data_IF_546853245032
#
_entry.id   IF_546853245032
#
_cell.length_a   1.000
_cell.length_b   1.000
_cell.length_c   1.000
_cell.angle_alpha   90.00
_cell.angle_beta   90.00
_cell.angle_gamma   90.00
#
_symmetry.space_group_name_H-M   'P 1'
#
loop_
_entity.id
_entity.type
_entity.pdbx_description
1 polymer ?
#
# COMPACT_ATOMS: atom_id res chain seq x y z
N UNK A 1 -5.11 17.45 1.24
CA UNK A 1 -6.04 16.59 -0.04
C UNK A 1 -5.10 16.04 -1.02
N UNK A 2 -4.74 14.27 -1.31
CA UNK A 2 -4.04 13.73 -2.32
C UNK A 2 -4.40 13.82 -3.72
N UNK A 3 -4.34 14.38 -4.33
CA UNK A 3 -4.24 14.59 -6.22
C UNK A 3 -4.47 13.15 -6.29
N UNK A 4 -6.05 12.74 -7.06
CA UNK A 4 -5.93 11.45 -7.65
C UNK A 4 -5.54 11.36 -8.94
N UNK A 5 -3.93 10.56 -9.10
CA UNK A 5 -3.54 10.76 -10.52
C UNK A 5 -4.20 9.67 -11.35
N UNK A 6 -5.34 9.30 -10.91
CA UNK A 6 -6.12 8.62 -12.06
C UNK A 6 -6.84 9.13 -13.25
N UNK A 7 -6.16 9.20 -14.03
CA UNK A 7 -6.65 9.86 -15.67
C UNK A 7 -7.12 8.98 -16.45
N UNK A 8 -8.63 9.31 -16.57
CA UNK A 8 -9.55 9.29 -17.66
C UNK A 8 -9.43 9.34 -19.12
N UNK A 9 -9.50 8.36 -20.04
CA UNK A 9 -8.63 8.82 -21.21
C UNK A 9 -10.04 8.22 -22.35
N UNK A 10 -10.51 8.36 -23.11
CA UNK A 10 -11.27 7.73 -24.46
C UNK A 10 -10.22 6.93 -25.16
N UNK A 11 -10.96 5.73 -26.01
CA UNK A 11 -10.36 5.04 -26.80
C UNK A 11 -9.20 5.93 -28.11
N UNK A 12 -9.93 6.71 -28.73
CA UNK A 12 -9.20 7.64 -29.71
C UNK A 12 -8.04 8.29 -28.76
N UNK A 13 -8.37 9.05 -27.93
CA UNK A 13 -7.35 9.57 -27.42
C UNK A 13 -5.78 9.11 -26.97
N UNK A 14 -6.23 7.55 -26.43
CA UNK A 14 -5.14 6.46 -26.03
C UNK A 14 -4.60 6.38 -27.36
N UNK A 15 -4.88 5.97 -28.58
CA UNK A 15 -4.52 5.69 -29.63
C UNK A 15 -3.73 6.41 -30.13
N UNK A 16 -3.72 8.30 -30.05
CA UNK A 16 -3.13 9.42 -30.23
C UNK A 16 -2.25 9.38 -29.37
N UNK A 17 -2.19 9.17 -28.23
CA UNK A 17 -0.88 8.99 -27.14
C UNK A 17 0.22 8.32 -27.44
N UNK A 18 1.86 9.23 -27.81
CA UNK A 18 2.99 8.38 -27.89
C UNK A 18 3.29 7.70 -27.03
N UNK A 19 3.29 6.23 -27.08
CA UNK A 19 4.21 5.70 -25.62
C UNK A 19 5.17 6.98 -25.21
N UNK A 20 4.93 6.97 -24.24
CA UNK A 20 6.38 7.23 -23.05
C UNK A 20 7.98 6.09 -22.91
N UNK A 21 7.34 4.74 -23.02
CA UNK A 21 8.29 4.19 -23.14
C UNK A 21 8.99 3.43 -24.31
N UNK A 22 10.45 3.35 -24.03
CA UNK A 22 11.26 3.32 -25.09
C UNK A 22 11.28 1.89 -25.12
N UNK A 23 10.24 1.63 -26.24
CA UNK A 23 10.08 -0.21 -26.61
C UNK A 23 11.52 -0.72 -27.64
N UNK A 24 12.04 -0.06 -27.70
CA UNK A 24 13.07 -0.38 -28.92
C UNK A 24 14.42 -0.96 -27.66
N UNK A 25 14.76 -0.13 -26.67
CA UNK A 25 15.22 -0.49 -25.39
C UNK A 25 15.06 -1.60 -24.90
N UNK A 26 13.82 -1.67 -24.60
CA UNK A 26 13.35 -2.91 -23.61
C UNK A 26 12.90 -4.01 -24.50
N UNK A 27 12.85 -4.08 -25.85
CA UNK A 27 13.30 -5.19 -26.74
C UNK A 27 14.93 -5.91 -26.86
N UNK A 28 15.56 -5.30 -26.63
CA UNK A 28 17.00 -5.00 -26.77
C UNK A 28 17.49 -5.70 -25.39
N UNK A 29 17.29 -5.33 -24.65
CA UNK A 29 17.23 -6.02 -22.97
C UNK A 29 16.68 -7.49 -22.96
N UNK A 30 16.09 -7.97 -23.66
CA UNK A 30 16.15 -9.38 -23.33
C UNK A 30 14.68 -9.76 -22.47
N UNK A 31 14.45 -10.76 -22.55
CA UNK A 31 13.31 -11.48 -21.36
C UNK A 31 14.12 -11.31 -20.21
N UNK A 32 12.97 -10.80 -19.27
CA UNK A 32 13.58 -10.98 -17.72
C UNK A 32 13.49 -12.49 -17.12
N UNK A 33 15.14 -12.70 -16.61
CA UNK A 33 16.07 -13.69 -16.39
C UNK A 33 15.27 -13.73 -14.71
N UNK A 34 14.51 -13.29 -14.22
CA UNK A 34 14.33 -13.26 -12.54
C UNK A 34 14.17 -14.47 -12.08
N UNK A 35 13.95 -14.37 -10.79
CA UNK A 35 13.32 -16.08 -9.70
C UNK A 35 12.28 -15.95 -10.51
N UNK A 36 12.41 -17.82 -11.21
CA UNK A 36 10.84 -18.31 -11.56
C UNK A 36 9.54 -18.22 -10.78
N UNK A 37 9.02 -17.91 -11.00
CA UNK A 37 7.44 -18.02 -10.53
C UNK A 37 7.47 -19.18 -9.13
N UNK A 38 7.80 -18.87 -8.02
CA UNK A 38 7.51 -19.69 -6.65
C UNK A 38 6.43 -20.32 -6.96
N UNK A 39 6.24 -21.77 -6.52
CA UNK A 39 5.19 -22.64 -6.17
C UNK A 39 4.33 -22.48 -5.57
N UNK A 40 3.10 -21.36 -5.31
CA UNK A 40 2.43 -20.96 -4.11
C UNK A 40 1.25 -21.97 -3.54
N UNK A 41 1.90 -22.84 -2.70
CA UNK A 41 0.77 -23.68 -1.90
C UNK A 41 -0.54 -22.71 -1.64
N UNK A 42 -1.31 -22.78 -2.61
CA UNK A 42 -3.04 -22.29 -2.21
C UNK A 42 -3.79 -23.08 -1.43
N UNK A 43 -3.68 -24.20 -1.01
CA UNK A 43 -4.44 -25.08 0.19
C UNK A 43 -3.78 -24.18 1.35
N UNK A 44 -2.51 -23.55 1.53
CA UNK A 44 -2.53 -23.08 2.49
C UNK A 44 -2.86 -21.57 2.94
N UNK A 45 -3.57 -20.97 2.02
CA UNK A 45 -4.00 -19.98 1.71
C UNK A 45 -5.17 -19.28 2.26
N UNK A 46 -4.73 -18.95 3.41
CA UNK A 46 -5.93 -17.95 3.80
C UNK A 46 -6.42 -16.68 3.58
N UNK A 47 -7.74 -16.67 3.75
CA UNK A 47 -8.66 -15.48 3.06
C UNK A 47 -8.39 -14.74 4.30
N UNK A 48 -7.82 -14.00 4.25
CA UNK A 48 -7.65 -12.42 5.16
C UNK A 48 -8.55 -11.62 4.99
N UNK A 49 -9.94 -11.57 5.26
CA UNK A 49 -10.57 -10.00 5.07
C UNK A 49 -10.47 -9.20 6.00
N UNK A 50 -9.96 -8.23 5.74
CA UNK A 50 -9.53 -6.97 6.63
C UNK A 50 -10.66 -6.40 7.59
N UNK A 51 -10.87 -6.89 8.68
CA UNK A 51 -12.12 -6.25 9.31
C UNK A 51 -11.71 -4.57 9.47
N UNK A 52 -12.82 -3.92 9.29
CA UNK A 52 -12.86 -2.70 9.55
C UNK A 52 -12.77 -2.26 11.04
N UNK A 53 -12.01 -1.41 11.17
CA UNK A 53 -11.48 -0.39 12.19
C UNK A 53 -12.66 0.23 12.99
N UNK A 54 -12.98 0.09 13.89
CA UNK A 54 -14.02 0.52 14.88
C UNK A 54 -13.47 1.88 15.03
N UNK A 55 -14.66 2.97 14.86
CA UNK A 55 -14.00 4.06 15.07
C UNK A 55 -14.55 4.64 16.52
N UNK A 56 -13.26 4.82 17.49
CA UNK A 56 -13.76 5.53 18.94
C UNK A 56 -13.53 6.68 18.90
N UNK A 57 -14.01 7.48 19.53
CA UNK A 57 -13.07 8.91 20.49
C UNK A 57 -12.15 8.23 21.57
N UNK A 58 -10.90 8.45 21.56
CA UNK A 58 -10.10 8.40 22.24
C UNK A 58 -9.19 9.74 22.49
N UNK A 59 -8.78 9.84 24.03
CA UNK A 59 -7.92 10.33 24.30
C UNK A 59 -6.94 10.62 24.51
N UNK A 60 -5.48 11.16 23.49
CA UNK A 60 -4.28 10.91 23.97
C UNK A 60 -3.94 12.48 24.18
N UNK A 61 -2.46 12.32 24.26
CA UNK A 61 -1.41 13.14 25.02
C UNK A 61 -1.71 14.24 23.79
N UNK A 62 -1.57 15.72 23.67
CA UNK A 62 -1.54 16.41 22.49
C UNK A 62 0.35 16.21 21.78
N UNK A 63 1.27 16.33 22.79
CA UNK A 63 2.25 15.89 21.72
C UNK A 63 2.56 14.50 21.13
N UNK A 64 2.18 13.52 22.16
CA UNK A 64 1.65 11.92 20.89
C UNK A 64 0.97 12.36 19.94
N UNK A 65 0.10 13.01 19.75
CA UNK A 65 -0.69 13.36 18.31
C UNK A 65 0.08 14.20 17.31
N UNK A 66 0.64 14.90 17.80
CA UNK A 66 1.29 15.88 17.22
C UNK A 66 2.42 14.91 16.40
N UNK A 67 3.29 14.31 17.16
CA UNK A 67 4.10 13.59 16.46
C UNK A 67 3.82 12.60 15.78
N UNK A 68 2.67 11.84 16.06
CA UNK A 68 2.18 11.08 14.54
C UNK A 68 1.97 12.10 13.50
N UNK A 69 1.09 13.03 13.49
CA UNK A 69 0.82 13.84 12.77
C UNK A 69 1.68 14.49 11.64
N UNK A 70 2.73 15.04 12.81
CA UNK A 70 3.86 15.37 11.40
C UNK A 70 4.53 14.58 10.96
N UNK A 71 4.27 13.44 11.36
CA UNK A 71 4.95 11.97 9.96
C UNK A 71 3.81 12.07 8.55
N UNK A 72 3.03 12.71 8.53
CA UNK A 72 1.83 12.81 7.13
C UNK A 72 1.07 12.14 7.22
N UNK A 73 0.38 12.09 6.03
CA UNK A 73 -0.79 11.55 6.00
C UNK A 73 -0.58 9.69 6.22
N UNK A 74 -1.81 9.57 6.78
CA UNK A 74 -2.01 8.22 7.49
C UNK A 74 -1.46 8.02 9.14
N UNK A 75 -1.45 9.24 9.75
CA UNK A 75 -0.95 9.20 11.05
C UNK A 75 -1.35 8.11 11.53
N UNK A 76 -2.75 8.45 11.63
CA UNK A 76 -4.06 7.19 12.51
C UNK A 76 -3.07 5.92 12.21
N UNK A 77 -3.03 4.88 11.35
CA UNK A 77 -2.69 3.47 11.17
C UNK A 77 -1.17 3.20 10.92
N UNK A 78 -0.56 4.21 11.66
CA UNK A 78 0.66 4.28 11.93
C UNK A 78 0.67 4.38 13.59
N UNK A 79 -0.64 5.44 14.23
CA UNK A 79 -0.59 5.75 15.44
C UNK A 79 -1.56 3.69 16.29
N UNK A 80 -1.80 3.23 15.10
CA UNK A 80 -3.25 1.85 15.11
C UNK A 80 -1.66 0.77 14.98
N UNK A 81 -1.06 0.57 14.42
CA UNK A 81 0.18 -0.27 14.15
C UNK A 81 1.27 -0.28 15.85
N UNK A 82 1.27 0.74 16.18
CA UNK A 82 2.35 0.87 17.58
C UNK A 82 1.44 0.45 18.20
N UNK A 83 -0.12 0.77 18.45
CA UNK A 83 -1.09 0.04 19.73
C UNK A 83 -1.25 -1.22 19.35
N UNK A 84 -1.27 -1.71 18.22
CA UNK A 84 -1.30 -3.58 17.95
C UNK A 84 -0.31 -4.14 18.53
N UNK A 85 1.59 -3.47 18.16
CA UNK A 85 2.07 -4.17 18.12
C UNK A 85 2.86 -4.34 19.75
N UNK A 86 1.95 -3.62 20.92
CA UNK A 86 2.21 -3.21 22.14
C UNK A 86 1.23 -4.62 22.58
N UNK A 87 0.01 -4.79 21.77
CA UNK A 87 -1.26 -5.75 22.41
C UNK A 87 -0.43 -6.77 22.17
N UNK A 88 0.07 -7.41 20.55
CA UNK A 88 0.65 -8.83 20.79
C UNK A 88 1.98 -8.96 21.36
N UNK A 89 2.73 -7.65 21.76
CA UNK A 89 3.98 -8.04 22.80
C UNK A 89 3.60 -8.72 24.20
N UNK A 90 2.29 -8.24 24.77
CA UNK A 90 1.60 -8.71 26.06
C UNK A 90 1.08 -9.98 25.93
N UNK A 91 0.34 -10.17 24.69
CA UNK A 91 -0.43 -11.35 24.65
C UNK A 91 0.74 -12.87 24.31
N UNK A 92 1.76 -12.28 24.04
CA UNK A 92 2.75 -13.55 24.09
C UNK A 92 3.52 -13.53 25.38
N UNK A 93 3.26 -12.93 26.50
CA UNK A 93 3.67 -12.99 27.76
C UNK A 93 3.03 -14.02 28.48
#
# INVERSE_FOLDING_TARGET
MSESNIKTYTLDEIRQMKSRTDWDRLRAQGDYEGEQEFEVDWTRAKLVTPEPKKAISLRVDPDVLEFFKSQGAGYQTRMNAVLRAWMEAQLKR
#
